data_IF_276995274941
#
_entry.id   IF_276995274941
#
_cell.length_a   1.000
_cell.length_b   1.000
_cell.length_c   1.000
_cell.angle_alpha   90.00
_cell.angle_beta   90.00
_cell.angle_gamma   90.00
#
_symmetry.space_group_name_H-M   'P 1'
#
loop_
_entity.id
_entity.type
_entity.pdbx_description
1 polymer ?
#
# COMPACT_ATOMS: atom_id res chain seq x y z
N UNK A 1 -16.71 -6.99 11.36
CA UNK A 1 -15.12 -6.72 11.72
C UNK A 1 -14.26 -6.56 10.98
N UNK A 2 -13.13 -5.39 11.21
CA UNK A 2 -12.46 -4.99 9.63
C UNK A 2 -11.18 -6.37 9.86
N UNK A 3 -10.47 -6.56 8.90
CA UNK A 3 -9.94 -7.57 8.36
C UNK A 3 -8.03 -6.49 8.73
N UNK A 4 -8.38 -5.05 8.20
CA UNK A 4 -7.38 -3.99 8.16
C UNK A 4 -6.83 -3.73 9.43
N UNK A 5 -5.79 -4.00 9.78
CA UNK A 5 -4.64 -3.69 10.72
C UNK A 5 -3.95 -2.13 10.75
N UNK A 6 -3.52 -1.30 11.75
CA UNK A 6 -2.41 -0.58 11.98
C UNK A 6 -1.35 -0.69 10.50
N UNK A 7 -0.77 -1.91 10.34
CA UNK A 7 0.51 -2.07 9.23
C UNK A 7 -0.31 -1.68 7.91
N UNK A 8 -1.14 -2.15 7.42
CA UNK A 8 -1.59 -1.93 6.51
C UNK A 8 -2.21 -0.08 6.05
N UNK A 9 -2.84 0.36 6.69
CA UNK A 9 -3.00 2.05 7.08
C UNK A 9 -1.82 2.09 7.16
N UNK A 10 -0.30 2.05 7.51
CA UNK A 10 1.08 2.75 7.65
C UNK A 10 1.48 2.12 5.96
N UNK A 11 1.30 1.24 5.29
CA UNK A 11 1.55 1.09 4.28
C UNK A 11 1.15 1.74 3.08
N UNK A 12 -0.51 1.69 3.85
CA UNK A 12 -1.17 2.95 2.20
C UNK A 12 -0.61 4.31 2.55
N UNK A 13 -0.43 4.93 3.61
CA UNK A 13 -0.06 5.86 3.73
C UNK A 13 1.23 6.04 3.25
N UNK A 14 2.39 5.17 2.72
CA UNK A 14 3.55 5.49 2.84
C UNK A 14 3.77 5.43 1.19
N UNK A 15 2.59 5.07 0.45
CA UNK A 15 2.64 4.57 -0.51
C UNK A 15 1.76 5.81 -1.28
N UNK A 16 0.66 6.30 -0.59
CA UNK A 16 0.05 7.61 -0.81
C UNK A 16 1.26 9.15 -0.93
N UNK A 17 2.28 8.75 0.00
CA UNK A 17 3.51 10.01 0.02
C UNK A 17 4.57 9.72 -0.88
N UNK A 18 4.54 8.70 -1.75
CA UNK A 18 5.65 8.13 -2.50
C UNK A 18 4.72 8.28 -3.88
N UNK A 19 3.25 9.02 -4.61
CA UNK A 19 2.87 9.12 -5.56
C UNK A 19 2.20 8.01 -6.00
N UNK A 20 1.83 7.07 -5.11
CA UNK A 20 1.02 5.69 -5.94
C UNK A 20 -0.75 6.40 -5.94
N UNK A 21 -1.21 7.70 -5.13
CA UNK A 21 -2.28 7.94 -5.08
C UNK A 21 -2.45 8.89 -6.69
N UNK A 22 -2.13 9.01 -7.54
CA UNK A 22 -1.89 9.67 -8.84
C UNK A 22 -1.76 8.64 -9.77
N UNK A 23 -1.42 7.44 -9.73
CA UNK A 23 -1.35 6.47 -10.84
C UNK A 23 -0.38 5.59 -10.00
N UNK A 24 0.23 4.84 -11.26
CA UNK A 24 1.19 3.64 -11.05
C UNK A 24 2.74 3.84 -10.48
N UNK A 25 2.83 3.67 -9.75
CA UNK A 25 4.42 3.59 -9.37
C UNK A 25 5.35 2.43 -9.55
N UNK A 26 6.63 2.70 -9.67
CA UNK A 26 7.59 1.43 -9.24
C UNK A 26 7.83 1.62 -8.05
N UNK A 27 7.83 0.07 -7.19
CA UNK A 27 8.09 -0.21 -5.95
C UNK A 27 9.20 -1.16 -5.80
N UNK A 28 10.07 -0.67 -4.66
CA UNK A 28 10.93 -1.29 -4.34
C UNK A 28 11.20 -2.11 -2.62
N UNK A 29 10.85 -3.31 -2.57
CA UNK A 29 10.01 -3.61 -1.79
C UNK A 29 11.08 -3.52 -0.13
N UNK A 30 12.57 -3.21 -0.84
CA UNK A 30 13.51 -3.08 -0.10
C UNK A 30 13.27 -1.66 0.71
N UNK A 31 12.90 -0.69 0.08
CA UNK A 31 12.79 0.50 0.43
C UNK A 31 11.30 0.92 1.37
N UNK A 32 10.36 0.41 0.88
CA UNK A 32 9.15 -0.04 1.57
C UNK A 32 9.40 -0.56 2.79
N UNK A 33 9.95 -1.60 2.93
CA UNK A 33 10.13 -1.99 3.91
C UNK A 33 11.05 -1.19 4.98
N UNK A 34 11.77 -0.30 4.42
CA UNK A 34 12.35 0.66 5.75
C UNK A 34 11.80 1.37 5.79
N UNK A 35 10.80 2.12 5.42
CA UNK A 35 9.90 2.90 5.80
C UNK A 35 8.48 2.76 6.08
N UNK A 36 8.30 1.52 6.24
CA UNK A 36 7.20 1.07 7.43
C UNK A 36 8.14 0.08 8.55
N UNK A 37 9.33 0.23 8.49
CA UNK A 37 9.85 -0.15 9.51
C UNK A 37 9.78 -1.80 9.37
N UNK A 38 9.90 -2.34 8.61
CA UNK A 38 9.58 -4.05 8.52
C UNK A 38 10.81 -4.55 7.41
N UNK A 39 10.72 -5.86 7.28
CA UNK A 39 11.76 -6.78 6.31
C UNK A 39 11.03 -6.26 4.84
N UNK A 40 12.00 -6.64 3.84
CA UNK A 40 11.24 -6.56 2.44
C UNK A 40 10.50 -7.97 2.41
N UNK A 41 10.77 -8.63 3.01
CA UNK A 41 9.78 -9.80 2.57
C UNK A 41 8.34 -9.33 3.68
N UNK A 42 8.26 -9.00 4.48
CA UNK A 42 7.40 -8.85 5.44
C UNK A 42 6.11 -7.10 4.48
N UNK A 43 7.14 -6.31 3.44
CA UNK A 43 6.41 -5.55 2.86
C UNK A 43 6.09 -6.24 1.82
N UNK A 44 6.36 -6.53 0.82
CA UNK A 44 5.99 -7.68 -0.34
C UNK A 44 4.55 -8.37 0.05
N UNK A 45 4.64 -9.06 1.32
CA UNK A 45 3.93 -9.44 2.32
C UNK A 45 2.20 -9.01 2.47
N UNK A 46 2.83 -7.54 2.66
CA UNK A 46 1.35 -6.42 3.22
C UNK A 46 1.29 -6.16 1.90
N UNK A 47 1.42 -5.87 1.04
CA UNK A 47 1.18 -5.43 -0.57
C UNK A 47 0.64 -6.57 -1.02
N UNK A 48 0.64 -8.20 -0.74
CA UNK A 48 -0.70 -8.76 -1.14
C UNK A 48 -1.85 -8.81 -0.30
N UNK A 49 -1.67 -8.83 0.90
CA UNK A 49 -2.67 -8.05 1.36
C UNK A 49 -3.44 -7.19 1.07
N UNK A 50 -3.15 -5.97 1.03
CA UNK A 50 -3.82 -4.65 0.42
C UNK A 50 -4.34 -4.77 -0.87
N UNK A 51 -3.58 -5.84 -1.80
CA UNK A 51 -4.14 -5.74 -2.98
C UNK A 51 -5.44 -6.40 -3.02
N UNK A 52 -5.05 -8.19 -1.93
CA UNK A 52 -6.49 -9.06 -1.66
C UNK A 52 -7.50 -7.96 -0.81
N UNK A 53 -7.45 -6.99 -0.76
CA UNK A 53 -8.56 -6.16 0.69
C UNK A 53 -8.91 -5.00 -0.62
N UNK A 54 -8.59 -5.00 -1.73
CA UNK A 54 -8.89 -4.28 -2.62
C UNK A 54 -8.37 -2.92 -2.69
N UNK A 55 -7.62 -2.73 -1.84
CA UNK A 55 -7.26 -0.79 -1.57
C UNK A 55 -6.33 -0.67 -2.47
N UNK A 56 -5.15 -1.91 -2.83
CA UNK A 56 -4.43 -1.25 -4.18
C UNK A 56 -4.43 -2.42 -5.41
N UNK A 57 -3.58 -1.68 -6.56
CA UNK A 57 -3.97 -2.30 -8.17
C UNK A 57 -2.19 -2.48 -7.78
N UNK A 58 -1.87 -3.84 -8.49
CA UNK A 58 -1.00 -4.21 -8.99
C UNK A 58 -0.36 -4.36 -10.53
N UNK A 59 0.32 -3.75 -11.33
CA UNK A 59 0.93 -4.14 -11.86
C UNK A 59 1.99 -4.41 -12.22
N UNK A 60 2.24 -5.39 -13.69
CA UNK A 60 3.79 -5.74 -13.50
C UNK A 60 4.03 -5.43 -15.34
N UNK A 61 5.44 -4.63 -15.57
CA UNK A 61 5.92 -4.52 -17.10
C UNK A 61 7.53 -4.65 -16.82
N UNK A 62 7.14 -5.50 -17.46
CA UNK A 62 8.56 -6.77 -17.80
C UNK A 62 8.98 -6.73 -16.19
N UNK A 63 9.96 -6.75 -15.99
CA UNK A 63 10.57 -7.08 -14.13
C UNK A 63 10.43 -5.99 -13.35
N UNK A 64 9.33 -4.75 -13.66
CA UNK A 64 9.30 -4.01 -12.82
C UNK A 64 8.03 -4.07 -12.54
N UNK A 65 7.27 -4.13 -11.00
CA UNK A 65 6.62 -3.97 -10.25
C UNK A 65 5.88 -2.85 -9.52
N UNK A 66 4.98 -2.48 -9.98
CA UNK A 66 4.03 -1.12 -9.88
C UNK A 66 2.98 -1.19 -9.23
N UNK A 67 2.24 -0.23 -8.48
CA UNK A 67 1.49 -0.14 -7.42
C UNK A 67 0.90 1.09 -7.47
N UNK A 68 -0.48 0.92 -7.82
CA UNK A 68 -1.29 2.33 -7.58
C UNK A 68 -2.32 2.44 -6.21
N UNK A 69 -2.90 3.14 -5.42
CA UNK A 69 -4.00 2.62 -4.34
C UNK A 69 -4.96 3.36 -4.84
N UNK A 70 -6.18 2.41 -4.88
CA UNK A 70 -7.24 2.19 -5.56
C UNK A 70 -8.00 3.45 -4.31
N UNK A 71 -9.52 3.42 -5.35
CA UNK A 71 -10.15 4.49 -4.46
C UNK A 71 -10.68 4.10 -3.00
N UNK A 72 -10.92 2.76 -3.17
CA UNK A 72 -11.25 2.21 -1.72
C UNK A 72 -10.47 1.91 -1.23
N UNK A 73 -8.73 2.26 -1.22
CA UNK A 73 -7.43 1.81 -0.38
C UNK A 73 -7.45 3.99 0.49
N UNK A 74 -7.62 4.79 -1.07
CA UNK A 74 -8.00 6.20 -0.42
C UNK A 74 -9.21 6.63 0.51
N UNK A 75 -10.30 6.06 0.27
CA UNK A 75 -11.19 5.81 1.38
C UNK A 75 -11.23 5.36 2.81
N UNK A 76 -10.49 4.20 2.73
CA UNK A 76 -10.00 3.41 4.17
C UNK A 76 -8.82 4.80 5.01
N UNK A 77 -8.50 5.04 4.05
CA UNK A 77 -6.97 6.42 4.40
C UNK A 77 -7.84 7.30 5.51
N UNK A 78 -8.55 8.11 4.38
CA UNK A 78 -10.15 8.83 5.06
C UNK A 78 -10.86 8.46 6.01
N UNK A 79 -11.17 7.40 5.93
CA UNK A 79 -12.22 7.29 6.98
C UNK A 79 -11.48 7.02 8.43
N UNK A 80 -9.83 6.83 8.35
CA UNK A 80 -9.37 6.97 9.78
C UNK A 80 -9.32 7.94 10.12
N UNK A 81 -8.40 9.11 9.09
CA UNK A 81 -7.90 10.00 9.19
C UNK A 81 -9.26 10.87 10.00
N UNK A 82 -10.69 10.83 9.37
CA UNK A 82 -11.45 11.78 10.03
C UNK A 82 -12.71 11.21 11.17
N UNK A 83 -11.84 9.91 11.60
CA UNK A 83 -12.45 9.60 12.64
C UNK A 83 -12.37 9.92 13.82
N UNK A 84 -12.88 10.42 14.42
CA UNK A 84 -12.83 10.49 16.09
C UNK A 84 -13.81 9.80 17.16
#
# INVERSE_FOLDING_TARGET
MSDVNFIHILTLAELLVMGAGQGYIEINTSKLGKRINKSQQAASKHLLELESLGFIARARTGQKFKVRVTDRGYKQIENMSFKR
#
